data_IF_513068708976
#
_entry.id   IF_513068708976
#
_cell.length_a   1.000
_cell.length_b   1.000
_cell.length_c   1.000
_cell.angle_alpha   90.00
_cell.angle_beta   90.00
_cell.angle_gamma   90.00
#
_symmetry.space_group_name_H-M   'P 1'
#
loop_
_entity.id
_entity.type
_entity.pdbx_description
1 polymer ?
#
# COMPACT_ATOMS: atom_id res chain seq x y z
N UNK A 1 -4.93 -8.56 -23.46
CA UNK A 1 -4.72 -8.42 -21.69
C UNK A 1 -3.83 -7.78 -21.40
N UNK A 2 -3.17 -7.23 -22.23
CA UNK A 2 -2.15 -5.91 -22.70
C UNK A 2 -2.24 -4.87 -22.00
N UNK A 3 -3.21 -4.41 -21.97
CA UNK A 3 -4.14 -2.70 -21.66
C UNK A 3 -4.12 -3.03 -20.02
N UNK A 4 -4.80 -3.96 -19.97
CA UNK A 4 -5.41 -4.14 -18.19
C UNK A 4 -3.87 -4.43 -17.30
N UNK A 5 -2.63 -5.15 -17.95
CA UNK A 5 -1.38 -5.65 -17.61
C UNK A 5 -0.78 -3.80 -17.10
N UNK A 6 -0.76 -3.07 -18.25
CA UNK A 6 -0.26 -2.14 -18.14
C UNK A 6 -0.54 -0.92 -17.14
N UNK A 7 -2.18 -0.84 -17.35
CA UNK A 7 -2.83 -0.36 -16.32
C UNK A 7 -2.22 -1.11 -14.79
N UNK A 8 -2.49 -1.43 -14.34
CA UNK A 8 -2.44 -2.67 -12.91
C UNK A 8 -0.36 -2.15 -12.37
N UNK A 9 0.50 -2.42 -13.82
CA UNK A 9 1.68 -2.42 -13.17
C UNK A 9 2.06 -1.00 -13.04
N UNK A 10 1.59 -0.44 -13.90
CA UNK A 10 2.06 1.34 -13.98
C UNK A 10 1.45 1.70 -12.89
N UNK A 11 0.60 1.49 -12.18
CA UNK A 11 -0.24 2.16 -10.54
C UNK A 11 0.66 1.62 -9.87
N UNK A 12 1.16 -0.08 -9.90
CA UNK A 12 1.99 -0.51 -8.43
C UNK A 12 3.29 -0.39 -8.59
N UNK A 13 3.77 0.47 -9.55
CA UNK A 13 5.46 0.98 -9.80
C UNK A 13 5.81 1.78 -8.50
N UNK A 14 4.55 2.75 -8.56
CA UNK A 14 4.46 4.09 -7.71
C UNK A 14 4.42 3.47 -6.50
N UNK A 15 3.48 2.58 -5.99
CA UNK A 15 3.49 1.90 -4.64
C UNK A 15 5.25 1.43 -4.40
N UNK A 16 5.25 0.71 -4.72
CA UNK A 16 6.84 0.13 -4.74
C UNK A 16 8.08 1.09 -4.43
N UNK A 17 7.94 1.75 -5.31
CA UNK A 17 8.99 2.93 -5.41
C UNK A 17 8.97 3.38 -4.06
N UNK A 18 7.47 4.12 -3.40
CA UNK A 18 7.36 4.84 -2.40
C UNK A 18 7.72 3.81 -0.63
N UNK A 19 7.30 2.47 -1.03
CA UNK A 19 7.86 1.50 0.21
C UNK A 19 8.98 1.49 0.00
N UNK A 20 9.87 1.26 -1.08
CA UNK A 20 11.65 1.39 -0.58
C UNK A 20 12.16 2.36 -0.31
N UNK A 21 11.43 3.50 -0.40
CA UNK A 21 12.25 4.64 -0.08
C UNK A 21 11.77 5.02 1.32
N UNK A 22 10.31 4.39 2.13
CA UNK A 22 9.96 5.21 2.78
C UNK A 22 9.02 6.67 2.98
N UNK A 23 8.80 6.06 1.66
CA UNK A 23 7.99 7.92 1.39
C UNK A 23 6.16 7.54 1.74
N UNK A 24 5.91 8.08 2.97
CA UNK A 24 4.39 8.14 2.88
C UNK A 24 3.24 9.23 2.46
N UNK A 25 4.34 10.23 2.02
CA UNK A 25 3.59 11.24 1.42
C UNK A 25 3.57 10.96 -0.38
N UNK A 26 4.58 9.91 -1.21
CA UNK A 26 4.67 9.73 -2.29
C UNK A 26 3.80 8.43 -2.38
N UNK A 27 3.34 7.48 -1.53
CA UNK A 27 2.37 6.91 -1.24
C UNK A 27 1.24 7.64 -1.39
N UNK A 28 0.71 8.62 -0.16
CA UNK A 28 -0.90 9.15 -0.07
C UNK A 28 -0.76 9.95 -1.42
N UNK A 29 0.13 10.38 -2.09
CA UNK A 29 -0.03 11.36 -3.82
C UNK A 29 -0.35 10.10 -4.31
N UNK A 30 -0.11 9.30 -4.32
CA UNK A 30 -0.08 7.60 -5.63
C UNK A 30 -1.89 6.84 -5.22
N UNK A 31 -2.30 7.18 -4.35
CA UNK A 31 -3.37 6.40 -3.84
C UNK A 31 -4.18 7.60 -3.95
N UNK A 32 -3.71 8.43 -3.52
CA UNK A 32 -4.94 9.33 -4.00
C UNK A 32 -5.39 9.87 -5.62
N UNK A 33 -4.49 9.51 -6.13
CA UNK A 33 -4.22 9.44 -7.74
C UNK A 33 -5.18 8.32 -8.38
N UNK A 34 -4.88 7.43 -7.71
CA UNK A 34 -5.12 6.18 -8.49
C UNK A 34 -6.36 5.62 -7.94
N UNK A 35 -6.78 5.99 -6.65
CA UNK A 35 -8.48 5.40 -6.17
C UNK A 35 -9.10 6.25 -6.15
N UNK A 36 -9.06 7.71 -5.50
CA UNK A 36 -9.87 8.31 -5.64
C UNK A 36 -9.83 9.71 -7.16
N UNK A 37 -8.93 9.80 -7.62
CA UNK A 37 -8.95 10.59 -9.03
C UNK A 37 -8.23 11.77 -9.00
N UNK A 38 -7.52 12.20 -7.21
CA UNK A 38 -7.52 13.80 -6.89
C UNK A 38 -6.19 13.67 -7.18
N UNK A 39 -6.15 14.99 -7.61
CA UNK A 39 -4.53 16.04 -7.80
C UNK A 39 -3.74 16.10 -6.75
N UNK A 40 -4.08 15.71 -5.27
CA UNK A 40 -3.40 15.73 -4.32
C UNK A 40 -3.66 14.80 -2.91
N UNK A 41 -2.98 14.71 -2.38
CA UNK A 41 -3.23 13.59 -1.05
C UNK A 41 -4.39 14.43 -0.43
N UNK A 42 -5.26 13.24 -0.10
CA UNK A 42 -6.47 13.39 0.79
C UNK A 42 -6.10 12.87 2.39
N UNK A 43 -6.64 13.42 3.18
CA UNK A 43 -6.75 12.58 4.21
C UNK A 43 -7.10 11.13 4.96
N UNK A 44 -8.04 10.54 3.78
CA UNK A 44 -8.04 9.02 3.15
C UNK A 44 -7.51 8.50 2.61
N UNK A 45 -6.48 9.10 1.74
CA UNK A 45 -4.86 8.72 1.22
C UNK A 45 -4.20 8.64 2.29
N UNK A 46 -3.70 9.45 2.72
CA UNK A 46 -3.01 9.46 4.05
C UNK A 46 -3.26 8.43 5.10
N UNK A 47 -4.42 8.13 5.43
CA UNK A 47 -4.81 6.81 5.82
C UNK A 47 -4.20 5.44 5.33
N UNK A 48 -5.17 5.52 4.39
CA UNK A 48 -4.59 4.31 3.78
C UNK A 48 -2.68 3.92 3.25
N UNK A 49 -2.10 5.28 2.88
CA UNK A 49 -0.40 4.74 2.87
C UNK A 49 0.02 5.18 4.53
N UNK A 50 -0.53 5.27 5.22
CA UNK A 50 -0.14 4.29 6.62
C UNK A 50 -0.54 2.99 6.60
N UNK A 51 -1.79 2.29 7.08
CA UNK A 51 -2.20 1.32 6.61
C UNK A 51 -1.51 0.45 5.61
N UNK A 52 -1.06 0.82 3.98
CA UNK A 52 -0.04 0.06 3.66
C UNK A 52 1.57 -0.12 3.88
N UNK A 53 1.74 0.65 4.65
CA UNK A 53 3.46 0.47 5.02
C UNK A 53 2.89 -0.82 6.32
N UNK A 54 2.32 -0.16 6.95
CA UNK A 54 1.61 -1.00 8.67
C UNK A 54 1.66 -2.68 8.06
N UNK A 55 1.19 -2.84 6.71
CA UNK A 55 0.49 -4.15 6.39
C UNK A 55 2.25 -4.74 5.41
N UNK A 56 2.98 -4.02 5.15
CA UNK A 56 3.96 -4.29 4.08
C UNK A 56 4.70 -4.62 5.37
N UNK A 57 5.50 -4.03 6.08
CA UNK A 57 5.56 -4.29 7.57
C UNK A 57 5.65 -5.69 8.62
N UNK A 58 4.26 -5.95 8.48
CA UNK A 58 3.61 -7.25 8.90
C UNK A 58 3.67 -8.50 8.40
N UNK A 59 3.81 -8.07 6.90
CA UNK A 59 4.35 -9.26 5.76
C UNK A 59 5.73 -9.58 5.73
N UNK A 60 6.31 -8.51 5.94
CA UNK A 60 7.67 -9.08 6.43
C UNK A 60 7.98 -9.80 7.56
N UNK A 61 7.09 -9.04 8.32
CA UNK A 61 7.79 -10.19 9.24
C UNK A 61 7.36 -11.75 9.70
N UNK A 62 6.38 -11.87 8.62
CA UNK A 62 5.91 -13.33 8.67
C UNK A 62 7.25 -14.42 7.90
N UNK A 63 7.05 -16.00 8.23
CA UNK A 63 7.63 -16.72 8.12
C UNK A 63 7.61 -17.41 6.48
N UNK A 64 8.33 -17.05 5.79
CA UNK A 64 8.36 -17.60 4.44
C UNK A 64 7.73 -19.26 4.14
N UNK A 65 7.58 -19.98 5.70
CA UNK A 65 7.19 -21.33 5.65
C UNK A 65 5.89 -21.02 5.67
N UNK A 66 5.29 -20.09 6.17
CA UNK A 66 4.03 -19.97 6.62
C UNK A 66 3.13 -19.44 4.54
N UNK A 67 4.28 -18.62 4.36
CA UNK A 67 3.45 -18.47 2.76
C UNK A 67 3.02 -19.68 1.91
N UNK A 68 4.38 -20.75 2.09
CA UNK A 68 4.24 -21.77 1.41
C UNK A 68 3.32 -22.90 1.92
N UNK A 69 2.67 -22.62 2.78
CA UNK A 69 1.40 -22.91 3.19
C UNK A 69 0.07 -22.64 2.65
N UNK A 70 0.19 -21.31 2.05
CA UNK A 70 -0.89 -20.84 1.93
C UNK A 70 -1.24 -20.31 3.10
N UNK A 71 -0.85 -19.57 4.01
CA UNK A 71 -1.47 -19.27 5.48
C UNK A 71 -0.61 -17.42 4.93
N UNK A 72 -1.61 -16.19 5.08
CA UNK A 72 -1.39 -14.94 5.05
C UNK A 72 -1.97 -13.97 6.39
N UNK A 73 -1.17 -13.37 7.19
CA UNK A 73 -1.53 -12.89 8.02
C UNK A 73 -2.05 -10.98 7.67
N UNK A 74 -2.88 -11.15 7.72
CA UNK A 74 -3.22 -9.20 7.67
C UNK A 74 -3.59 -8.29 8.72
N UNK A 75 -3.10 -6.84 8.89
CA UNK A 75 -3.54 -6.47 9.90
C UNK A 75 -4.97 -5.83 9.93
N UNK A 76 -5.94 -5.87 10.70
CA UNK A 76 -7.14 -5.07 10.49
C UNK A 76 -7.30 -3.50 10.66
N UNK A 77 -7.40 -3.02 9.88
CA UNK A 77 -7.23 -1.91 8.82
C UNK A 77 -8.17 -0.26 10.50
N UNK A 78 -8.94 -0.89 10.80
CA UNK A 78 -9.20 -0.18 12.25
C UNK A 78 -8.23 -0.21 13.06
N UNK A 79 -7.31 -1.20 13.37
CA UNK A 79 -6.37 -1.19 14.33
C UNK A 79 -5.16 -0.55 13.91
N UNK A 80 -4.92 0.15 12.71
CA UNK A 80 -4.09 1.16 12.52
C UNK A 80 -4.16 2.23 12.75
N UNK A 81 -3.88 3.20 13.77
CA UNK A 81 -4.49 4.43 14.41
C UNK A 81 -4.16 5.88 13.48
N UNK A 82 -5.23 6.64 13.30
CA UNK A 82 -4.99 7.45 12.65
C UNK A 82 -4.14 8.60 13.14
N UNK A 83 -2.81 9.08 12.96
CA UNK A 83 -1.39 10.08 13.38
C UNK A 83 -2.57 11.15 14.03
N UNK A 84 -1.79 10.77 15.78
CA UNK A 84 -2.20 12.33 16.40
C UNK A 84 -1.85 13.54 15.92
#
# INVERSE_FOLDING_TARGET
VRGLWEAFHGRAIAYEAALDAGDHAAMATSLARNVWRADAATEAAERLARISFAQAENLQSQGFAQFLAGKVDFLAAEGIGDAA
#
